data_IF_871240893965
#
_entry.id   IF_871240893965
#
_cell.length_a   1.000
_cell.length_b   1.000
_cell.length_c   1.000
_cell.angle_alpha   90.00
_cell.angle_beta   90.00
_cell.angle_gamma   90.00
#
_symmetry.space_group_name_H-M   'P 1'
#
loop_
_entity.id
_entity.type
_entity.pdbx_description
1 polymer ?
#
# COMPACT_ATOMS: atom_id res chain seq x y z
N UNK A 1 -6.14 -10.55 10.71
CA UNK A 1 -5.41 -10.56 11.81
C UNK A 1 -4.61 -9.60 12.29
N UNK A 2 -4.38 -8.25 11.26
CA UNK A 2 -3.53 -7.05 12.03
C UNK A 2 -3.90 -6.36 13.27
N UNK A 3 -5.07 -6.12 12.70
CA UNK A 3 -6.10 -5.47 14.12
C UNK A 3 -5.99 -6.30 15.24
N UNK A 4 -6.12 -7.74 15.42
CA UNK A 4 -6.18 -8.27 16.34
C UNK A 4 -4.82 -8.57 16.81
N UNK A 5 -3.50 -8.13 16.03
CA UNK A 5 -2.14 -8.58 16.71
C UNK A 5 -2.07 -7.09 16.90
N UNK A 6 -2.37 -6.11 16.53
CA UNK A 6 -1.80 -4.94 17.28
C UNK A 6 -3.08 -4.17 18.52
N UNK A 7 -4.31 -4.66 18.51
CA UNK A 7 -4.64 -3.96 19.47
C UNK A 7 -5.27 -4.87 20.37
N UNK A 8 -4.49 -6.42 20.92
CA UNK A 8 -4.01 -6.46 21.89
C UNK A 8 -2.50 -6.53 22.17
N UNK A 9 -1.95 -6.04 21.58
CA UNK A 9 -0.06 -6.00 22.13
C UNK A 9 0.31 -7.35 21.79
N UNK A 10 -0.06 -7.51 20.74
CA UNK A 10 0.37 -9.43 20.85
C UNK A 10 2.12 -9.87 20.02
N UNK A 11 1.85 -9.11 18.96
CA UNK A 11 3.27 -8.66 18.26
C UNK A 11 3.17 -7.53 17.29
N UNK A 12 3.76 -6.54 18.23
CA UNK A 12 3.83 -5.17 16.92
C UNK A 12 4.36 -5.31 15.69
N UNK A 13 5.30 -6.23 15.67
CA UNK A 13 6.06 -6.84 14.27
C UNK A 13 5.17 -7.33 13.38
N UNK A 14 4.35 -8.31 14.40
CA UNK A 14 3.39 -9.19 13.31
C UNK A 14 2.49 -8.18 12.39
N UNK A 15 2.35 -7.44 13.16
CA UNK A 15 1.06 -6.04 13.15
C UNK A 15 1.70 -5.34 11.84
N UNK A 16 2.80 -5.02 11.42
CA UNK A 16 3.92 -4.74 10.28
C UNK A 16 3.93 -5.48 9.04
N UNK A 17 4.03 -6.53 9.43
CA UNK A 17 4.40 -7.97 8.38
C UNK A 17 3.29 -8.25 7.82
N UNK A 18 1.89 -8.20 8.17
CA UNK A 18 0.45 -8.52 8.10
C UNK A 18 0.16 -7.18 7.33
N UNK A 19 0.27 -6.16 7.96
CA UNK A 19 -0.29 -4.72 6.93
C UNK A 19 0.75 -4.56 5.53
N UNK A 20 1.89 -4.99 5.09
CA UNK A 20 2.46 -5.13 3.98
C UNK A 20 1.50 -6.20 3.08
N UNK A 21 1.84 -7.63 3.59
CA UNK A 21 1.51 -8.57 2.87
C UNK A 21 0.17 -8.28 2.45
N UNK A 22 -1.16 -7.83 2.85
CA UNK A 22 -2.63 -7.18 2.77
C UNK A 22 -2.29 -6.11 1.46
N UNK A 23 -1.00 -5.40 1.50
CA UNK A 23 -1.23 -3.68 0.68
C UNK A 23 -0.53 -4.69 -0.70
N UNK A 24 0.82 -5.72 -0.32
CA UNK A 24 1.44 -6.15 -1.66
C UNK A 24 0.35 -7.00 -1.98
N UNK A 25 -0.91 -7.90 -1.80
CA UNK A 25 -1.55 -8.77 -2.67
C UNK A 25 -2.60 -7.71 -3.38
N UNK A 26 -3.03 -6.84 -2.54
CA UNK A 26 -3.98 -5.77 -3.31
C UNK A 26 -3.03 -5.13 -4.06
N UNK A 27 -2.11 -4.85 -4.13
CA UNK A 27 -1.31 -4.34 -5.16
C UNK A 27 -1.11 -5.18 -6.51
N UNK A 28 -0.74 -6.67 -6.22
CA UNK A 28 -0.87 -7.14 -7.31
C UNK A 28 -2.17 -7.67 -7.78
N UNK A 29 -3.66 -7.66 -7.12
CA UNK A 29 -4.76 -7.76 -7.77
C UNK A 29 -4.76 -6.45 -8.44
N UNK A 30 -4.67 -5.22 -8.00
CA UNK A 30 -4.52 -4.19 -9.14
C UNK A 30 -3.37 -4.22 -10.34
N UNK A 31 -2.51 -4.69 -9.90
CA UNK A 31 -1.83 -4.45 -11.61
C UNK A 31 -2.63 -5.84 -12.55
N UNK A 32 -2.78 -6.88 -11.89
CA UNK A 32 -3.77 -7.66 -12.49
C UNK A 32 -5.13 -7.26 -13.54
N UNK A 33 -5.61 -6.26 -12.53
CA UNK A 33 -7.13 -5.89 -13.42
C UNK A 33 -6.20 -4.72 -14.28
N UNK A 34 -5.26 -4.48 -14.20
CA UNK A 34 -4.58 -3.39 -15.52
C UNK A 34 -4.29 -4.19 -16.53
N UNK A 35 -4.02 -5.77 -16.32
CA UNK A 35 -3.66 -6.90 -17.22
C UNK A 35 -1.73 -7.17 -16.90
N UNK A 36 -1.16 -6.40 -15.92
CA UNK A 36 0.14 -7.04 -15.95
C UNK A 36 0.16 -8.09 -14.66
N UNK A 37 0.92 -8.93 -15.16
CA UNK A 37 1.17 -10.51 -14.11
C UNK A 37 2.53 -10.09 -13.32
N UNK A 38 2.81 -9.89 -12.03
CA UNK A 38 4.03 -10.31 -11.51
C UNK A 38 4.38 -11.90 -11.21
N UNK A 39 5.84 -12.03 -11.90
CA UNK A 39 6.34 -13.32 -11.59
C UNK A 39 6.82 -13.90 -9.91
N UNK A 40 7.29 -14.74 -9.78
CA UNK A 40 7.55 -15.56 -8.21
C UNK A 40 8.99 -14.82 -7.92
N UNK A 41 9.72 -14.44 -8.80
CA UNK A 41 11.33 -14.13 -8.52
C UNK A 41 11.01 -12.30 -8.08
N UNK A 42 11.86 -11.86 -7.05
CA UNK A 42 11.66 -10.46 -6.43
C UNK A 42 10.43 -10.33 -6.68
N UNK A 43 9.48 -10.81 -6.21
CA UNK A 43 8.08 -10.23 -6.67
C UNK A 43 7.86 -8.51 -6.13
N UNK A 44 8.44 -8.61 -4.60
CA UNK A 44 8.36 -7.56 -4.34
C UNK A 44 8.96 -5.90 -4.24
N UNK A 45 9.78 -6.44 -5.09
CA UNK A 45 10.68 -5.31 -6.23
C UNK A 45 10.02 -4.91 -6.99
N UNK A 46 9.99 -6.18 -7.82
CA UNK A 46 8.88 -6.23 -9.29
C UNK A 46 7.54 -5.32 -8.98
N UNK A 47 6.78 -5.98 -7.83
CA UNK A 47 5.44 -4.98 -7.56
C UNK A 47 5.63 -3.83 -7.34
N UNK A 48 6.58 -2.98 -6.58
CA UNK A 48 7.02 -1.92 -6.18
C UNK A 48 7.02 -1.17 -7.23
N UNK A 49 8.26 -1.65 -8.05
CA UNK A 49 8.40 -0.56 -9.70
C UNK A 49 7.45 -0.63 -10.65
N UNK A 50 7.11 -1.74 -10.59
CA UNK A 50 5.09 -1.89 -11.30
C UNK A 50 4.57 -0.84 -10.87
N UNK A 51 3.98 -0.32 -9.61
CA UNK A 51 3.51 0.36 -9.22
C UNK A 51 3.63 2.18 -9.41
N UNK A 52 5.12 1.93 -9.03
CA UNK A 52 5.58 3.18 -9.78
C UNK A 52 5.34 3.93 -10.74
N UNK A 53 5.98 2.58 -12.33
CA UNK A 53 5.95 3.07 -13.59
C UNK A 53 4.75 2.85 -14.58
N UNK A 54 4.02 1.57 -13.64
CA UNK A 54 2.81 1.21 -14.96
C UNK A 54 1.45 1.90 -14.26
N UNK A 55 1.21 2.30 -12.86
CA UNK A 55 -0.04 2.26 -11.78
C UNK A 55 0.19 3.60 -11.53
N UNK A 56 0.69 4.53 -11.69
CA UNK A 56 0.99 5.41 -10.67
C UNK A 56 -0.12 6.61 -11.54
N UNK A 57 0.19 6.96 -12.79
CA UNK A 57 -1.06 7.48 -13.96
C UNK A 57 -2.25 7.14 -13.71
N UNK A 58 -2.95 5.77 -13.78
CA UNK A 58 -3.91 5.12 -13.92
C UNK A 58 -4.53 5.35 -12.29
N UNK A 59 -4.08 5.19 -10.89
CA UNK A 59 -4.48 5.76 -9.91
C UNK A 59 -4.84 7.02 -9.98
N UNK A 60 -3.84 8.39 -10.81
CA UNK A 60 -4.31 9.59 -10.69
C UNK A 60 -5.61 9.89 -11.36
N UNK A 61 -5.64 9.12 -12.98
CA UNK A 61 -6.85 9.48 -13.67
C UNK A 61 -8.30 8.82 -12.77
N UNK A 62 -8.28 7.36 -12.40
CA UNK A 62 -9.44 6.99 -11.64
C UNK A 62 -9.91 7.91 -10.37
N UNK A 63 -9.01 8.51 -9.48
CA UNK A 63 -9.13 9.42 -8.51
C UNK A 63 -9.73 10.75 -9.56
N UNK A 64 -9.57 11.55 -10.29
CA UNK A 64 -10.00 12.33 -11.43
C UNK A 64 -11.58 12.09 -11.19
N UNK A 65 -12.02 10.78 -11.87
CA UNK A 65 -13.17 10.55 -12.51
C UNK A 65 -14.07 10.40 -10.87
N UNK A 66 -13.01 10.17 -9.94
CA UNK A 66 -14.12 9.83 -8.87
C UNK A 66 -14.60 11.29 -8.23
N UNK A 67 -13.36 12.29 -8.34
CA UNK A 67 -14.07 14.19 -7.66
C UNK A 67 -14.92 14.93 -7.40
N UNK A 68 -15.39 14.68 -9.29
CA UNK A 68 -16.41 15.41 -9.63
C UNK A 68 -16.41 16.96 -9.51
N UNK A 69 -15.31 17.45 -8.91
CA UNK A 69 -15.03 18.91 -8.92
C UNK A 69 -14.04 19.67 -9.93
N UNK A 70 -14.31 20.98 -9.86
CA UNK A 70 -13.43 21.68 -11.03
C UNK A 70 -12.04 20.79 -11.49
N UNK A 71 -11.57 20.79 -12.68
CA UNK A 71 -10.53 19.95 -13.27
C UNK A 71 -9.33 20.06 -12.42
N UNK A 72 -8.87 21.56 -11.99
CA UNK A 72 -7.37 21.36 -11.65
C UNK A 72 -7.02 21.19 -10.14
N UNK A 73 -8.21 21.47 -9.07
CA UNK A 73 -7.53 21.13 -8.15
C UNK A 73 -8.25 19.66 -7.62
N UNK A 74 -9.25 18.94 -8.21
CA UNK A 74 -8.95 17.62 -8.82
C UNK A 74 -7.75 17.08 -8.95
N UNK A 75 -7.33 17.42 -9.62
CA UNK A 75 -6.27 16.91 -10.37
C UNK A 75 -4.68 16.91 -9.29
N UNK A 76 -4.71 18.12 -8.69
CA UNK A 76 -3.49 18.31 -7.87
C UNK A 76 -3.61 17.10 -6.60
N UNK A 77 -5.11 17.01 -6.04
CA UNK A 77 -5.45 16.38 -4.76
C UNK A 77 -5.20 15.07 -5.31
N UNK A 78 -5.55 14.68 -6.61
CA UNK A 78 -5.35 13.30 -7.56
C UNK A 78 -4.02 13.05 -7.36
N UNK A 79 -3.16 13.73 -7.74
CA UNK A 79 -1.49 13.27 -8.15
C UNK A 79 -0.77 12.98 -7.06
N UNK A 80 -1.18 14.41 -5.30
CA UNK A 80 -0.67 13.95 -4.52
C UNK A 80 -1.23 12.53 -3.48
N UNK A 81 -2.23 12.38 -3.21
CA UNK A 81 -2.96 11.09 -3.39
C UNK A 81 -2.21 10.00 -3.78
N UNK A 82 -2.42 9.39 -4.79
CA UNK A 82 -1.47 9.06 -5.72
C UNK A 82 0.02 8.68 -6.10
N UNK A 83 0.98 9.55 -5.74
CA UNK A 83 1.85 9.70 -5.03
C UNK A 83 2.03 9.21 -3.53
N UNK A 84 1.47 9.47 -2.58
CA UNK A 84 1.39 9.27 -1.15
C UNK A 84 1.67 7.96 -0.87
N UNK A 85 -0.42 7.18 -1.91
CA UNK A 85 -0.37 5.63 -2.01
C UNK A 85 0.95 4.82 -2.35
N UNK A 86 1.45 4.89 -3.48
CA UNK A 86 2.81 4.34 -4.03
C UNK A 86 4.30 4.46 -3.02
N UNK A 87 4.30 5.68 -2.51
CA UNK A 87 5.53 6.01 -1.39
C UNK A 87 4.63 5.12 0.02
N UNK A 88 4.19 5.18 0.53
CA UNK A 88 3.54 4.11 1.14
C UNK A 88 3.82 3.07 1.42
N UNK A 89 3.36 2.51 0.07
CA UNK A 89 4.09 1.06 -0.58
C UNK A 89 5.23 0.90 -0.26
N UNK A 90 6.11 1.64 -0.85
CA UNK A 90 7.10 1.36 -0.81
C UNK A 90 8.37 1.49 0.57
N UNK A 91 7.59 2.49 1.37
CA UNK A 91 8.03 2.48 3.23
C UNK A 91 7.69 1.55 3.72
N UNK A 92 6.18 0.75 3.33
CA UNK A 92 5.67 -0.71 4.30
C UNK A 92 6.96 -1.91 3.25
N UNK A 93 7.20 -1.75 2.50
CA UNK A 93 8.33 -3.03 1.64
C UNK A 93 9.24 -2.44 2.52
N UNK A 94 10.19 -1.59 2.54
CA UNK A 94 11.51 -1.63 3.13
C UNK A 94 11.78 -1.61 4.49
N UNK A 95 10.35 -1.08 4.94
CA UNK A 95 10.12 -1.62 6.84
C UNK A 95 10.27 -3.11 6.85
N UNK A 96 9.69 -3.56 6.06
CA UNK A 96 9.41 -5.28 6.12
C UNK A 96 10.48 -5.62 5.96
N UNK A 97 11.02 -5.52 5.16
CA UNK A 97 12.71 -5.78 4.84
C UNK A 97 13.40 -5.82 6.09
N UNK A 98 13.41 -5.05 6.66
CA UNK A 98 14.14 -4.25 7.76
C UNK A 98 13.89 -5.20 9.17
N UNK A 99 12.63 -5.36 9.43
CA UNK A 99 11.81 -5.79 10.39
C UNK A 99 12.41 -7.60 10.90
N UNK A 100 11.93 -8.18 9.55
CA UNK A 100 12.01 -9.81 8.78
C UNK A 100 13.22 -10.21 9.82
N UNK A 101 14.22 -9.35 9.63
CA UNK A 101 15.92 -9.88 9.81
C UNK A 101 16.16 -9.34 10.96
N UNK A 102 15.69 -8.16 11.43
CA UNK A 102 16.25 -7.30 12.85
C UNK A 102 15.56 -7.42 13.91
N UNK A 103 15.92 -8.91 14.70
CA UNK A 103 15.03 -8.76 15.62
C UNK A 103 15.87 -8.14 17.41
N UNK A 104 16.02 -6.60 17.14
CA UNK A 104 16.67 -5.95 18.48
C UNK A 104 16.31 -4.64 18.84
N UNK A 105 14.93 -4.29 18.15
CA UNK A 105 14.57 -2.83 18.74
C UNK A 105 13.11 -3.16 19.41
N UNK A 106 12.32 -2.86 20.34
CA UNK A 106 11.25 -2.87 20.93
C UNK A 106 10.45 -1.89 19.57
N UNK A 107 9.69 -2.70 19.13
CA UNK A 107 9.05 -2.71 18.16
C UNK A 107 8.06 -2.13 18.73
N UNK A 108 7.98 -0.28 18.37
CA UNK A 108 6.75 0.63 19.01
C UNK A 108 5.32 0.01 18.75
N UNK A 109 4.68 -0.30 19.45
CA UNK A 109 3.15 -0.40 19.09
C UNK A 109 2.51 0.85 17.90
N UNK A 110 3.29 2.15 18.40
CA UNK A 110 3.28 3.22 16.92
C UNK A 110 3.34 3.09 15.64
N UNK A 111 4.96 2.45 15.46
CA UNK A 111 4.97 1.69 14.02
C UNK A 111 4.03 0.82 13.51
N UNK A 112 3.63 -0.35 14.41
CA UNK A 112 2.76 -0.92 13.91
C UNK A 112 1.47 -0.56 13.59
N UNK A 113 0.81 0.79 14.50
CA UNK A 113 -0.21 1.50 14.10
C UNK A 113 -0.21 1.78 12.77
N UNK A 114 1.22 2.97 12.31
CA UNK A 114 1.15 3.57 11.57
C UNK A 114 1.00 2.51 10.02
N UNK A 115 1.88 1.25 10.06
CA UNK A 115 1.48 0.28 9.06
C UNK A 115 0.20 -0.08 8.90
N UNK A 116 -0.71 -0.69 9.96
CA UNK A 116 -1.99 -0.77 9.92
C UNK A 116 -2.46 0.16 9.00
N UNK A 117 -2.70 1.59 9.46
CA UNK A 117 -3.49 2.86 9.28
C UNK A 117 -3.25 2.86 7.85
N UNK A 118 -1.92 3.27 6.85
CA UNK A 118 -1.36 2.95 5.56
C UNK A 118 -1.83 1.75 4.80
N UNK A 119 -2.14 0.21 5.00
CA UNK A 119 -2.61 -0.67 4.98
C UNK A 119 -4.21 -0.33 4.71
N UNK A 120 -4.85 0.07 5.85
CA UNK A 120 -6.32 0.70 5.63
C UNK A 120 -6.36 1.32 3.85
N UNK A 121 -5.83 2.74 4.26
CA UNK A 121 -6.09 3.52 3.31
C UNK A 121 -5.82 2.98 2.25
N UNK A 122 -4.80 2.38 1.87
CA UNK A 122 -4.04 1.48 0.90
C UNK A 122 -5.27 0.76 0.06
N UNK A 123 -6.01 -0.12 0.91
CA UNK A 123 -6.57 -1.24 0.12
C UNK A 123 -7.85 -0.93 0.39
N UNK A 124 -8.43 0.44 0.92
CA UNK A 124 -9.80 1.34 0.83
C UNK A 124 -9.64 2.15 -0.81
N UNK A 125 -8.69 2.55 -0.99
CA UNK A 125 -8.41 3.32 -2.44
C UNK A 125 -8.25 2.29 -3.56
N UNK A 126 -7.30 0.89 -3.64
CA UNK A 126 -7.66 0.04 -4.67
C UNK A 126 -8.68 -0.67 -4.49
N UNK A 127 -10.07 -0.73 -3.43
CA UNK A 127 -10.64 -1.44 -3.28
C UNK A 127 -11.98 -0.46 -4.41
N UNK A 128 -11.68 0.67 -3.83
CA UNK A 128 -12.71 1.90 -4.60
C UNK A 128 -12.21 1.40 -6.89
N UNK A 129 -10.95 1.10 -7.07
CA UNK A 129 -10.62 1.08 -8.64
C UNK A 129 -11.07 -0.47 -8.83
N UNK A 130 -11.14 -1.40 -7.80
CA UNK A 130 -11.41 -2.59 -8.64
C UNK A 130 -12.76 -2.86 -8.53
N UNK A 131 -13.63 -1.92 -7.94
CA UNK A 131 -15.17 -2.43 -8.22
C UNK A 131 -15.73 -1.89 -9.19
N UNK A 132 -14.81 -0.11 -9.44
CA UNK A 132 -15.39 0.43 -11.20
C UNK A 132 -15.31 -0.49 -12.38
#
# INVERSE_FOLDING_TARGET
MSNIAIDKNISPLWGIVCSYYAMFYSANALLYHYNYKVGDKIAHKVTSDALIALIRDKIKKELIENYGETEEAAEELAQLKSNNLIENFDFERSKRNKYQYSISDEINYSKSKTSLNRAKEFLFEIEQILIN
#
